data_IF_360033019195
#
_entry.id   IF_360033019195
#
_cell.length_a   1.000
_cell.length_b   1.000
_cell.length_c   1.000
_cell.angle_alpha   90.00
_cell.angle_beta   90.00
_cell.angle_gamma   90.00
#
_symmetry.space_group_name_H-M   'P 1'
#
loop_
_entity.id
_entity.type
_entity.pdbx_description
1 polymer ?
#
# COMPACT_ATOMS: atom_id res chain seq x y z
N UNK A 1 1.70 -23.84 -0.62
CA UNK A 1 1.91 -23.06 -1.74
C UNK A 1 3.71 -23.25 -2.15
N UNK A 2 4.62 -23.77 -0.56
CA UNK A 2 6.03 -23.71 -0.73
C UNK A 2 6.33 -25.42 -1.38
N UNK A 3 5.31 -26.42 -1.15
CA UNK A 3 5.55 -27.51 -1.60
C UNK A 3 5.14 -27.49 -3.55
N UNK A 4 4.50 -26.70 -3.55
CA UNK A 4 4.54 -26.31 -5.32
C UNK A 4 5.60 -25.64 -6.09
N UNK A 5 6.47 -25.02 -5.07
CA UNK A 5 7.59 -24.58 -5.84
C UNK A 5 8.89 -25.74 -5.62
N UNK A 6 8.77 -26.65 -5.14
CA UNK A 6 9.69 -27.99 -5.23
C UNK A 6 9.24 -28.56 -6.25
N UNK A 7 7.99 -29.24 -6.17
CA UNK A 7 7.70 -29.89 -7.62
C UNK A 7 7.83 -29.30 -8.63
N UNK A 8 8.03 -27.60 -8.76
CA UNK A 8 8.16 -27.09 -10.23
C UNK A 8 9.69 -27.78 -10.48
N UNK A 9 10.51 -27.33 -9.85
CA UNK A 9 12.00 -27.12 -9.39
C UNK A 9 12.54 -28.24 -10.30
N UNK A 10 11.92 -29.45 -10.02
CA UNK A 10 12.44 -31.00 -10.34
C UNK A 10 12.42 -31.40 -11.78
N UNK A 11 11.38 -30.49 -12.17
CA UNK A 11 10.98 -30.95 -13.37
C UNK A 11 11.18 -30.45 -14.92
N UNK A 12 11.61 -29.17 -14.66
CA UNK A 12 12.05 -27.94 -15.53
C UNK A 12 13.19 -27.06 -15.65
N UNK A 13 14.30 -27.77 -15.83
CA UNK A 13 15.55 -27.47 -16.11
C UNK A 13 15.96 -26.39 -17.33
N UNK A 14 14.89 -24.89 -16.78
CA UNK A 14 15.41 -23.94 -17.74
C UNK A 14 15.85 -22.80 -16.60
N UNK A 15 17.08 -21.97 -16.37
CA UNK A 15 16.75 -21.15 -16.19
C UNK A 15 15.88 -19.78 -16.44
N UNK A 16 14.02 -19.08 -16.18
CA UNK A 16 13.95 -18.37 -16.55
C UNK A 16 14.80 -16.94 -15.92
N UNK A 17 15.10 -15.98 -16.71
CA UNK A 17 16.26 -15.25 -15.79
C UNK A 17 15.66 -14.32 -14.80
N UNK A 18 14.30 -14.24 -14.71
CA UNK A 18 13.32 -13.51 -13.77
C UNK A 18 13.83 -14.35 -12.60
N UNK A 19 13.63 -15.72 -12.16
CA UNK A 19 14.33 -16.20 -10.89
C UNK A 19 15.80 -16.39 -10.50
N UNK A 20 16.51 -15.65 -11.45
CA UNK A 20 17.64 -15.58 -11.12
C UNK A 20 17.85 -13.96 -10.16
N UNK A 21 17.24 -13.13 -11.14
CA UNK A 21 17.33 -11.62 -10.71
C UNK A 21 16.19 -12.04 -9.34
N UNK A 22 15.64 -12.74 -8.89
CA UNK A 22 14.55 -12.76 -7.57
C UNK A 22 15.70 -13.93 -6.59
N UNK A 23 16.32 -14.43 -7.05
CA UNK A 23 17.83 -15.16 -6.07
C UNK A 23 18.35 -14.77 -5.82
N UNK A 24 19.20 -13.45 -6.99
CA UNK A 24 20.05 -12.51 -6.60
C UNK A 24 19.73 -11.67 -5.85
N UNK A 25 18.30 -11.08 -5.77
CA UNK A 25 18.04 -9.85 -4.90
C UNK A 25 17.48 -10.66 -3.27
N UNK A 26 17.31 -11.61 -3.45
CA UNK A 26 17.20 -12.36 -2.14
C UNK A 26 18.63 -12.20 -1.52
N UNK A 27 19.93 -12.44 -2.31
CA UNK A 27 21.18 -13.06 -1.65
C UNK A 27 21.88 -11.60 -1.65
N UNK A 28 21.15 -10.43 -2.61
CA UNK A 28 22.20 -9.50 -1.84
C UNK A 28 20.99 -9.06 -0.63
N UNK A 29 19.49 -8.86 -0.57
CA UNK A 29 18.95 -8.27 0.30
C UNK A 29 19.16 -9.37 1.65
N UNK A 30 19.81 -10.43 1.61
CA UNK A 30 20.04 -11.31 2.92
C UNK A 30 21.21 -11.48 3.09
N UNK A 31 22.74 -10.96 2.38
CA UNK A 31 23.59 -10.52 2.68
C UNK A 31 23.85 -9.41 3.44
N UNK A 32 22.91 -8.25 2.63
CA UNK A 32 22.99 -7.25 3.27
C UNK A 32 21.88 -6.98 4.66
N UNK A 33 21.61 -7.80 5.10
CA UNK A 33 20.98 -8.03 6.69
C UNK A 33 22.02 -8.39 7.38
N UNK A 34 22.48 -9.58 7.10
CA UNK A 34 23.49 -9.84 7.52
C UNK A 34 25.23 -9.08 7.41
N UNK A 35 25.43 -8.17 6.95
CA UNK A 35 26.73 -7.21 6.93
C UNK A 35 26.05 -5.91 7.79
N UNK A 36 24.91 -5.48 7.71
CA UNK A 36 24.38 -4.61 8.14
C UNK A 36 23.82 -4.54 9.45
N UNK A 37 24.45 -4.89 10.51
CA UNK A 37 24.53 -5.24 11.84
C UNK A 37 23.23 -4.06 12.30
N UNK A 38 22.81 -2.96 11.22
CA UNK A 38 22.08 -1.94 11.85
C UNK A 38 20.51 -1.92 11.89
N UNK A 39 20.05 -1.91 13.18
CA UNK A 39 18.46 -1.96 12.72
C UNK A 39 17.39 -1.40 12.03
N UNK A 40 18.15 -0.22 11.78
CA UNK A 40 17.65 0.91 10.94
C UNK A 40 16.97 0.39 9.67
N UNK A 41 17.94 -0.15 9.23
CA UNK A 41 17.71 -0.96 7.81
C UNK A 41 16.33 -1.41 7.57
N UNK A 42 16.33 -2.34 8.52
CA UNK A 42 14.82 -3.15 8.50
C UNK A 42 13.54 -2.63 8.75
N UNK A 43 13.87 -1.04 9.56
CA UNK A 43 12.79 -0.15 9.67
C UNK A 43 12.02 0.66 8.78
N UNK A 44 13.36 0.99 7.98
CA UNK A 44 13.36 1.78 6.62
C UNK A 44 12.34 1.28 5.23
N UNK A 45 12.69 -0.12 5.48
CA UNK A 45 12.01 -1.08 4.00
C UNK A 45 10.13 -0.46 3.97
N UNK A 46 9.52 -0.36 5.23
CA UNK A 46 7.99 0.14 5.15
C UNK A 46 7.64 1.28 4.78
N UNK A 47 8.52 2.48 5.41
CA UNK A 47 8.49 3.68 5.16
C UNK A 47 8.49 3.91 3.52
N UNK A 48 9.59 3.14 2.99
CA UNK A 48 10.06 3.65 1.16
C UNK A 48 8.58 2.84 0.71
N UNK A 49 7.95 1.98 0.70
CA UNK A 49 7.22 1.44 0.40
C UNK A 49 5.91 2.10 0.34
N UNK A 50 5.76 2.78 1.45
CA UNK A 50 4.24 3.85 1.87
C UNK A 50 4.67 4.80 0.71
N UNK A 51 5.94 5.78 0.91
CA UNK A 51 6.24 6.62 -0.11
C UNK A 51 6.14 6.38 -1.68
N UNK A 52 6.76 5.31 -2.04
CA UNK A 52 5.84 5.02 -3.30
C UNK A 52 4.90 4.58 -3.42
N UNK A 53 4.19 4.43 -2.68
CA UNK A 53 2.64 4.21 -2.84
C UNK A 53 2.12 5.53 -2.98
N UNK A 54 2.05 6.74 -2.43
CA UNK A 54 1.91 7.83 -2.02
C UNK A 54 2.17 8.73 -3.71
N UNK A 55 3.23 8.74 -3.59
CA UNK A 55 3.92 9.06 -5.13
C UNK A 55 3.04 8.69 -6.72
N UNK A 56 3.01 7.66 -6.44
CA UNK A 56 1.99 6.20 -7.62
C UNK A 56 1.02 6.54 -7.79
N UNK A 57 -0.06 6.88 -6.39
CA UNK A 57 -1.53 7.15 -6.47
C UNK A 57 -1.38 8.53 -7.24
N UNK A 58 -0.28 9.62 -6.63
CA UNK A 58 -0.24 10.95 -7.08
C UNK A 58 0.12 11.00 -8.56
N UNK A 59 1.22 10.07 -9.18
CA UNK A 59 1.53 10.31 -10.37
C UNK A 59 0.45 9.54 -11.22
N UNK A 60 -0.46 9.17 -10.70
CA UNK A 60 -1.59 8.00 -11.69
C UNK A 60 -2.83 9.21 -11.78
N UNK A 61 -2.91 9.96 -10.85
CA UNK A 61 -4.05 10.92 -11.08
C UNK A 61 -3.73 11.72 -12.27
N UNK A 62 -2.34 12.23 -12.23
CA UNK A 62 -1.49 13.33 -13.13
C UNK A 62 -1.66 12.58 -14.43
N UNK A 63 -1.05 11.78 -14.62
CA UNK A 63 -1.25 10.89 -16.21
C UNK A 63 -2.85 9.96 -16.39
N UNK A 64 -3.46 9.86 -15.46
CA UNK A 64 -4.96 9.45 -16.09
C UNK A 64 -6.30 10.32 -15.70
N UNK A 65 -7.29 10.28 -16.82
CA UNK A 65 -8.22 11.51 -15.99
C UNK A 65 -8.95 10.38 -14.93
N UNK A 66 -8.92 9.05 -14.50
CA UNK A 66 -9.45 8.43 -13.41
C UNK A 66 -8.60 8.27 -12.64
N UNK A 67 -8.89 8.38 -11.27
CA UNK A 67 -8.65 8.25 -9.93
C UNK A 67 -8.04 7.01 -9.86
N UNK A 68 -6.73 6.77 -9.11
CA UNK A 68 -6.30 5.15 -8.67
C UNK A 68 -7.53 4.44 -7.66
N UNK A 69 -7.87 5.58 -6.67
CA UNK A 69 -8.73 4.65 -5.59
C UNK A 69 -10.18 4.99 -6.47
N UNK A 70 -10.62 5.50 -7.47
CA UNK A 70 -12.01 5.07 -7.78
C UNK A 70 -11.92 3.75 -8.19
N UNK A 71 -10.77 3.53 -8.82
CA UNK A 71 -10.92 2.42 -9.64
C UNK A 71 -11.09 0.75 -9.05
N UNK A 72 -10.36 0.86 -7.85
CA UNK A 72 -10.14 -0.01 -6.71
C UNK A 72 -11.84 -0.27 -5.98
N UNK A 73 -12.02 1.50 -5.78
CA UNK A 73 -13.83 1.40 -4.77
C UNK A 73 -14.97 1.14 -5.51
N UNK A 74 -14.66 1.35 -6.77
CA UNK A 74 -15.73 1.03 -8.16
C UNK A 74 -16.26 -0.53 -7.92
N UNK A 75 -15.66 -1.37 -7.67
CA UNK A 75 -15.93 -2.79 -7.67
C UNK A 75 -16.61 -2.74 -6.24
N UNK A 76 -16.44 -2.06 -5.11
CA UNK A 76 -17.38 -2.31 -3.73
C UNK A 76 -18.55 -1.10 -3.69
N UNK A 77 -18.48 -0.16 -4.56
CA UNK A 77 -19.55 1.15 -5.07
C UNK A 77 -20.48 0.69 -6.26
N UNK A 78 -20.30 -0.49 -6.83
CA UNK A 78 -21.09 -0.57 -7.95
C UNK A 78 -22.73 -0.37 -8.25
N UNK A 79 -22.87 -0.75 -6.71
CA UNK A 79 -24.01 -1.11 -6.38
C UNK A 79 -24.88 0.21 -5.53
N UNK A 80 -23.98 0.90 -4.94
CA UNK A 80 -24.30 2.43 -4.37
C UNK A 80 -24.69 3.58 -4.33
N UNK A 81 -24.18 4.19 -5.90
CA UNK A 81 -24.62 5.35 -6.54
C UNK A 81 -23.35 5.64 -7.82
N UNK A 82 -23.23 6.95 -7.80
CA UNK A 82 -22.39 7.79 -8.57
C UNK A 82 -21.74 8.43 -8.08
N UNK A 83 -20.60 8.73 -7.37
CA UNK A 83 -19.48 9.42 -6.90
C UNK A 83 -18.87 10.51 -7.78
N UNK A 84 -19.19 11.77 -7.96
CA UNK A 84 -18.37 12.88 -8.37
C UNK A 84 -16.60 12.80 -8.82
N UNK A 85 -16.32 12.77 -10.31
CA UNK A 85 -15.21 12.22 -10.14
C UNK A 85 -13.52 13.66 -9.38
N UNK A 86 -14.38 15.03 -9.29
CA UNK A 86 -13.58 15.70 -8.12
C UNK A 86 -13.60 15.45 -6.92
N UNK A 87 -14.47 14.61 -6.39
CA UNK A 87 -14.11 13.91 -4.95
C UNK A 87 -13.23 12.72 -4.92
N UNK A 88 -13.04 11.86 -5.86
CA UNK A 88 -11.99 10.95 -6.28
C UNK A 88 -10.48 11.26 -6.46
N UNK A 89 -10.60 12.81 -6.79
CA UNK A 89 -9.23 13.34 -7.07
C UNK A 89 -8.88 13.75 -5.42
N UNK A 90 -9.62 13.97 -4.85
CA UNK A 90 -9.69 14.46 -3.15
C UNK A 90 -9.25 13.59 -2.57
N UNK A 91 -9.79 12.74 -2.50
CA UNK A 91 -9.53 10.94 -2.10
C UNK A 91 -7.86 10.59 -2.42
N UNK A 92 -7.90 10.56 -3.88
CA UNK A 92 -6.68 10.19 -4.54
C UNK A 92 -5.23 10.79 -3.47
N UNK A 93 -5.54 12.24 -3.30
CA UNK A 93 -4.75 13.21 -2.34
C UNK A 93 -4.75 13.14 -1.18
N UNK A 94 -5.58 12.96 -0.46
CA UNK A 94 -6.10 12.43 0.79
C UNK A 94 -5.26 11.43 1.49
N UNK A 95 -5.23 10.22 0.31
CA UNK A 95 -4.76 8.66 0.55
C UNK A 95 -2.87 9.03 0.71
N UNK A 96 -2.83 9.89 -0.43
CA UNK A 96 -1.20 10.15 -0.80
C UNK A 96 -0.85 11.14 0.43
N UNK A 97 -0.77 11.95 1.22
CA UNK A 97 -0.59 12.47 2.31
C UNK A 97 -0.65 11.51 3.31
N UNK A 98 -1.85 11.03 3.40
CA UNK A 98 -1.91 9.42 4.47
C UNK A 98 -0.69 8.49 4.29
N UNK A 99 -0.35 8.00 3.66
CA UNK A 99 0.71 7.42 3.12
C UNK A 99 2.12 7.76 3.65
N UNK A 100 2.04 9.01 3.05
CA UNK A 100 3.30 10.04 3.31
C UNK A 100 4.02 9.97 4.93
N UNK A 101 2.66 10.64 5.59
CA UNK A 101 2.58 10.90 6.59
C UNK A 101 2.82 9.78 7.51
N UNK A 102 1.91 8.40 7.34
CA UNK A 102 2.26 7.18 8.25
C UNK A 102 3.99 6.43 8.04
N UNK A 103 4.11 6.65 6.35
CA UNK A 103 5.46 6.89 5.99
C UNK A 103 6.89 7.96 7.06
N UNK A 104 6.08 8.85 7.66
CA UNK A 104 7.11 9.58 8.30
C UNK A 104 6.96 9.41 9.73
N UNK A 105 5.57 9.11 10.17
CA UNK A 105 5.42 8.51 11.58
C UNK A 105 6.25 7.33 11.40
N UNK A 106 6.17 6.27 10.80
CA UNK A 106 6.99 5.23 10.82
C UNK A 106 8.55 5.34 11.23
N UNK A 107 9.04 6.44 10.37
CA UNK A 107 10.30 6.66 10.49
C UNK A 107 10.84 7.55 11.39
N UNK A 108 9.94 8.11 12.30
CA UNK A 108 9.73 9.18 13.62
C UNK A 108 9.99 7.91 14.84
N UNK A 109 9.08 7.20 14.58
CA UNK A 109 9.03 5.77 15.39
C UNK A 109 10.08 4.89 15.52
N UNK A 110 10.72 4.93 14.37
CA UNK A 110 12.57 3.89 13.89
C UNK A 110 13.34 4.67 14.66
N UNK A 111 13.53 6.15 14.84
CA UNK A 111 14.37 6.48 15.34
C UNK A 111 14.39 7.04 16.75
N UNK A 112 13.29 7.68 17.42
CA UNK A 112 12.95 8.07 18.37
C UNK A 112 12.57 6.64 19.71
N UNK A 113 11.94 5.44 19.31
CA UNK A 113 11.78 4.50 20.00
C UNK A 113 12.32 3.45 20.10
N UNK A 114 12.37 2.38 21.15
CA UNK A 114 12.87 0.49 21.18
C UNK A 114 12.52 0.08 19.89
N UNK A 115 13.03 -0.88 19.71
CA UNK A 115 12.49 -1.91 18.65
C UNK A 115 11.38 -2.23 19.12
N UNK A 116 10.75 -2.68 20.29
CA UNK A 116 9.71 -3.37 20.62
C UNK A 116 8.45 -2.13 20.47
N UNK A 117 8.84 -0.79 20.52
CA UNK A 117 7.66 -0.09 20.34
C UNK A 117 7.83 -0.21 19.12
N UNK A 118 8.60 -0.02 17.96
CA UNK A 118 8.83 -0.27 16.44
C UNK A 118 7.81 -1.47 16.14
N UNK A 119 8.08 -2.27 16.75
CA UNK A 119 7.38 -3.62 16.41
C UNK A 119 5.84 -3.37 16.46
N UNK A 120 5.25 -2.87 17.72
CA UNK A 120 3.79 -3.04 17.85
C UNK A 120 3.29 -2.22 17.17
N UNK A 121 4.20 -0.53 17.08
CA UNK A 121 3.70 0.59 16.08
C UNK A 121 3.70 -0.22 14.45
N UNK A 122 4.54 -0.85 13.79
CA UNK A 122 4.32 -1.40 12.96
C UNK A 122 3.14 -2.53 12.88
N UNK A 123 2.37 -3.50 13.81
CA UNK A 123 1.23 -4.41 13.40
C UNK A 123 0.36 -3.54 13.93
N UNK A 124 0.28 -2.62 15.39
CA UNK A 124 -0.87 -2.31 15.50
C UNK A 124 -1.11 -1.13 15.64
N UNK A 125 -0.22 -0.03 14.97
CA UNK A 125 -0.42 1.66 15.15
C UNK A 125 -0.54 1.54 13.34
N UNK A 126 -0.18 0.73 12.22
CA UNK A 126 -0.03 0.86 10.85
C UNK A 126 -1.26 0.30 10.62
N UNK A 127 -2.00 -0.82 11.36
CA UNK A 127 -3.47 -1.45 10.97
C UNK A 127 -4.88 -0.28 11.53
N UNK A 128 -4.27 0.13 13.06
CA UNK A 128 -5.16 0.62 13.59
C UNK A 128 -5.68 2.25 12.78
N UNK A 129 -4.58 2.66 11.89
CA UNK A 129 -4.27 4.09 11.72
C UNK A 129 -5.36 4.08 9.83
N UNK A 130 -4.54 2.40 9.37
CA UNK A 130 -5.43 1.95 8.19
C UNK A 130 -7.09 1.98 8.80
N UNK A 131 -7.32 1.12 9.22
CA UNK A 131 -8.50 0.83 10.03
C UNK A 131 -9.75 2.32 10.64
N UNK A 132 -8.89 3.15 11.08
CA UNK A 132 -9.49 4.68 11.34
C UNK A 132 -10.15 5.56 10.09
N UNK A 133 -8.75 5.67 9.35
CA UNK A 133 -8.95 6.30 8.09
C UNK A 133 -10.27 5.23 6.55
N UNK A 134 -9.71 3.32 6.96
CA UNK A 134 -11.09 3.20 6.28
C UNK A 134 -12.60 3.62 6.90
N UNK A 135 -12.82 4.18 8.03
CA UNK A 135 -14.32 4.44 8.58
C UNK A 135 -14.34 5.90 8.16
N UNK A 136 -13.16 6.71 8.37
CA UNK A 136 -13.23 8.23 7.71
C UNK A 136 -13.35 8.25 6.33
N UNK A 137 -12.89 7.11 5.35
CA UNK A 137 -12.95 7.51 3.60
C UNK A 137 -14.75 6.82 3.77
N UNK A 138 -15.11 5.83 4.61
CA UNK A 138 -16.24 5.58 4.16
C UNK A 138 -17.46 6.76 4.60
N UNK A 139 -17.46 7.61 5.79
CA UNK A 139 -18.12 8.59 6.14
C UNK A 139 -17.87 9.62 4.78
N UNK A 140 -17.29 9.71 4.47
CA UNK A 140 -16.54 10.42 3.96
C UNK A 140 -17.43 10.60 2.28
N UNK A 141 -17.28 9.07 1.83
CA UNK A 141 -18.08 8.79 0.64
C UNK A 141 -19.32 8.71 0.99
N UNK A 142 -20.37 8.51 1.78
CA UNK A 142 -21.34 8.31 2.11
C UNK A 142 -21.89 9.67 2.32
N UNK A 143 -20.87 10.42 2.97
CA UNK A 143 -21.84 12.15 2.87
C UNK A 143 -21.65 12.13 1.29
N UNK A 144 -21.05 12.16 0.38
CA UNK A 144 -20.95 12.83 -1.06
C UNK A 144 -21.53 11.30 -1.75
N UNK A 145 -22.02 10.63 -1.53
CA UNK A 145 -22.80 9.51 -2.47
C UNK A 145 -23.97 10.26 -2.95
N UNK A 146 -24.42 10.68 -4.43
CA UNK A 146 -25.42 11.33 -4.70
C UNK A 146 -26.37 10.13 -4.83
N UNK A 147 -27.54 10.06 -3.93
CA UNK A 147 -28.47 8.82 -4.58
C UNK A 147 -28.66 8.61 -5.79
N UNK A 148 -28.46 7.74 -7.11
CA UNK A 148 -28.65 7.44 -8.29
C UNK A 148 -30.85 7.53 -8.04
N UNK A 149 -30.93 8.43 -8.10
CA UNK A 149 -32.57 8.91 -8.22
C UNK A 149 -33.29 7.63 -8.98
N UNK A 150 -33.36 6.51 -8.75
CA UNK A 150 -33.69 5.59 -9.58
C UNK A 150 -35.54 6.27 -9.49
N UNK A 151 -36.03 7.18 -10.34
CA UNK A 151 -37.10 7.57 -10.97
C UNK A 151 -36.96 7.82 -12.33
N UNK A 152 -36.90 6.75 -12.99
CA UNK A 152 -37.05 6.67 -14.60
C UNK A 152 -36.77 5.21 -15.43
N UNK A 153 -37.88 4.89 -15.29
CA UNK A 153 -38.74 3.89 -16.01
C UNK A 153 -38.76 2.47 -15.82
#
# INVERSE_FOLDING_TARGET
TSLQVIINRLWMGKWDHKQLITLAVFLLFGGMTLYFHNPIFVKWKPTIIFWIFGVVIVSYQLFTKKSLIQRLMQNVLQDKGEVPIKIWKRLDIIWAVFFSGLGAVNLYIAYSFSNNVWVNFKFYGITGALLLFSFFQACYLMQHLTEVNKNDR
#
